data_IF_043153437530
#
_entry.id   IF_043153437530
#
_cell.length_a   1.000
_cell.length_b   1.000
_cell.length_c   1.000
_cell.angle_alpha   90.00
_cell.angle_beta   90.00
_cell.angle_gamma   90.00
#
_symmetry.space_group_name_H-M   'P 1'
#
loop_
_entity.id
_entity.type
_entity.pdbx_description
1 polymer ?
#
# COMPACT_ATOMS: atom_id res chain seq x y z
N UNK A 1 -17.22 9.11 -9.44
CA UNK A 1 -16.70 10.80 -8.36
C UNK A 1 -15.65 9.82 -7.82
N UNK A 2 -14.71 10.20 -7.27
CA UNK A 2 -13.99 9.66 -5.96
C UNK A 2 -14.35 9.99 -4.52
N UNK A 3 -14.01 8.84 -3.22
CA UNK A 3 -13.54 9.03 -1.99
C UNK A 3 -11.93 8.87 -1.72
N UNK A 4 -12.23 10.19 -1.07
CA UNK A 4 -10.57 10.12 -0.07
C UNK A 4 -11.16 9.91 1.49
N UNK A 5 -10.39 8.98 1.87
CA UNK A 5 -10.96 8.48 3.32
C UNK A 5 -9.25 9.21 3.73
N UNK A 6 -9.13 10.24 4.57
CA UNK A 6 -8.27 10.84 5.01
C UNK A 6 -7.27 10.22 6.26
N UNK A 7 -6.22 11.03 6.57
CA UNK A 7 -4.70 9.99 7.47
C UNK A 7 -5.84 9.92 8.75
N UNK A 8 -5.62 8.83 8.90
CA UNK A 8 -6.10 7.37 10.05
C UNK A 8 -4.78 6.68 10.71
N UNK A 9 -4.98 6.37 11.96
CA UNK A 9 -4.25 5.71 12.34
C UNK A 9 -5.00 4.41 13.51
N UNK A 10 -4.32 3.23 12.39
CA UNK A 10 -4.84 1.87 13.33
C UNK A 10 -4.00 0.58 13.35
N UNK A 11 -4.00 -0.11 13.90
CA UNK A 11 -3.01 -1.63 14.09
C UNK A 11 -3.05 -2.36 12.73
N UNK A 12 -1.96 -2.83 12.51
CA UNK A 12 -1.88 -3.96 11.28
C UNK A 12 -3.09 -4.19 10.70
N UNK A 13 -3.73 -5.03 11.70
CA UNK A 13 -4.87 -6.30 11.31
C UNK A 13 -5.97 -5.18 10.29
N UNK A 14 -6.16 -4.14 10.93
CA UNK A 14 -7.39 -3.36 11.07
C UNK A 14 -7.37 -2.34 9.79
N UNK A 15 -6.13 -1.89 9.61
CA UNK A 15 -5.35 -1.64 8.18
C UNK A 15 -5.64 -2.27 6.99
N UNK A 16 -5.49 -3.46 6.92
CA UNK A 16 -5.71 -4.84 6.08
C UNK A 16 -7.26 -5.11 5.92
N UNK A 17 -8.31 -5.40 6.81
CA UNK A 17 -9.47 -5.28 7.34
C UNK A 17 -10.05 -4.21 6.06
N UNK A 18 -9.82 -3.03 6.93
CA UNK A 18 -10.20 -1.52 5.92
C UNK A 18 -10.33 -1.85 4.23
N UNK A 19 -8.92 -2.20 3.98
CA UNK A 19 -8.61 -2.15 2.58
C UNK A 19 -9.36 -3.05 1.56
N UNK A 20 -9.81 -4.21 2.47
CA UNK A 20 -10.34 -5.57 2.47
C UNK A 20 -12.15 -5.15 1.77
N UNK A 21 -12.74 -4.89 3.02
CA UNK A 21 -13.78 -4.09 2.84
C UNK A 21 -14.09 -3.38 2.11
N UNK A 22 -13.40 -2.11 1.89
CA UNK A 22 -13.60 -0.91 0.93
C UNK A 22 -13.51 -2.05 -0.34
N UNK A 23 -12.79 -2.86 -1.01
CA UNK A 23 -12.45 -3.72 -1.74
C UNK A 23 -13.57 -4.44 -2.11
N UNK A 24 -14.24 -4.37 -0.78
CA UNK A 24 -15.58 -5.56 -1.54
C UNK A 24 -16.80 -4.64 -1.77
N UNK A 25 -16.87 -3.98 -0.81
CA UNK A 25 -18.19 -2.44 -1.59
C UNK A 25 -17.61 -1.99 -2.95
N UNK A 26 -16.69 -1.63 -3.56
CA UNK A 26 -16.36 -1.25 -4.59
C UNK A 26 -17.72 -2.04 -5.45
N UNK A 27 -16.45 -3.59 -5.55
CA UNK A 27 -16.86 -4.76 -6.31
C UNK A 27 -18.36 -4.95 -6.25
N UNK A 28 -19.32 -4.40 -5.18
CA UNK A 28 -20.64 -4.65 -5.40
C UNK A 28 -21.65 -3.34 -5.23
N UNK A 29 -20.79 -2.60 -6.15
CA UNK A 29 -21.11 -1.44 -6.16
C UNK A 29 -22.13 -0.40 -5.11
N UNK A 30 -21.82 -0.71 -4.09
CA UNK A 30 -22.29 -0.14 -2.42
C UNK A 30 -21.37 0.89 -2.01
N UNK A 31 -19.74 1.03 -3.24
CA UNK A 31 -19.18 2.50 -2.43
C UNK A 31 -18.36 2.92 -4.19
N UNK A 32 -18.18 4.11 -4.05
CA UNK A 32 -17.12 4.55 -5.06
C UNK A 32 -15.36 4.12 -4.95
N UNK A 33 -15.14 4.44 -6.22
CA UNK A 33 -13.31 4.36 -6.24
C UNK A 33 -12.47 5.21 -4.76
N UNK A 34 -11.78 4.69 -3.83
CA UNK A 34 -11.21 5.46 -3.31
C UNK A 34 -9.83 5.39 -2.75
N UNK A 35 -9.33 6.32 -2.14
CA UNK A 35 -7.95 6.76 -1.99
C UNK A 35 -8.25 6.64 -0.46
N UNK A 36 -7.18 6.30 0.33
CA UNK A 36 -7.23 6.40 1.45
C UNK A 36 -5.57 6.66 1.71
N UNK A 37 -5.15 7.12 3.52
CA UNK A 37 -4.06 7.30 3.99
C UNK A 37 -4.66 6.77 5.05
N UNK A 38 -3.07 6.14 5.87
CA UNK A 38 -3.28 5.89 6.94
C UNK A 38 -1.71 5.69 7.50
N UNK A 39 -1.92 5.15 9.06
CA UNK A 39 -0.15 5.24 9.43
C UNK A 39 -0.56 4.10 10.22
N UNK A 40 0.50 3.52 10.60
CA UNK A 40 0.49 1.76 11.51
C UNK A 40 0.84 2.06 12.76
N UNK A 41 -0.73 1.63 13.93
CA UNK A 41 -0.38 1.93 15.60
C UNK A 41 -0.77 0.83 16.16
N UNK A 42 -0.07 -0.47 16.73
CA UNK A 42 1.85 0.05 16.60
C UNK A 42 2.60 -0.10 15.51
N UNK A 43 4.19 0.33 15.35
CA UNK A 43 4.58 -0.15 13.88
C UNK A 43 4.45 -1.32 13.66
N UNK A 44 4.56 -1.91 12.63
CA UNK A 44 4.41 -3.13 12.16
C UNK A 44 5.39 -3.44 10.80
N UNK A 45 5.09 -5.26 10.75
CA UNK A 45 5.76 -5.95 9.85
C UNK A 45 4.83 -6.40 8.71
N UNK A 46 4.53 -6.09 7.48
CA UNK A 46 3.52 -6.50 6.83
C UNK A 46 4.72 -7.11 5.62
N UNK A 47 4.07 -9.10 5.50
CA UNK A 47 4.68 -9.36 4.28
C UNK A 47 3.60 -9.79 3.50
N UNK A 48 4.08 -9.81 2.16
CA UNK A 48 3.34 -10.26 1.05
C UNK A 48 2.74 -11.57 1.09
N UNK A 49 1.98 -11.86 0.12
CA UNK A 49 0.33 -13.24 0.46
C UNK A 49 1.52 -14.07 0.07
N UNK A 50 2.56 -14.14 -0.82
CA UNK A 50 3.02 -15.86 -1.27
C UNK A 50 4.28 -15.82 -0.26
N UNK A 51 4.62 -15.03 0.63
CA UNK A 51 6.00 -14.94 1.53
C UNK A 51 5.71 -16.02 2.72
N UNK A 52 7.34 -16.82 3.13
CA UNK A 52 7.15 -17.34 4.52
C UNK A 52 6.87 -16.87 5.94
N UNK A 53 6.20 -16.33 6.52
CA UNK A 53 6.36 -15.80 7.40
C UNK A 53 7.83 -15.96 8.51
N UNK A 54 8.22 -17.07 8.91
CA UNK A 54 9.22 -17.65 9.43
C UNK A 54 10.70 -17.21 8.84
N UNK A 55 10.75 -17.44 7.52
CA UNK A 55 11.89 -16.50 6.92
C UNK A 55 12.15 -15.38 6.37
N UNK A 56 11.10 -14.73 6.69
CA UNK A 56 11.10 -13.02 6.14
C UNK A 56 11.04 -12.58 7.61
N UNK A 57 10.70 -12.40 8.78
CA UNK A 57 10.48 -11.71 10.29
C UNK A 57 10.85 -12.38 11.25
N UNK A 58 11.66 -11.78 12.35
CA UNK A 58 12.10 -11.86 13.36
C UNK A 58 10.64 -12.20 14.52
N UNK A 59 10.37 -13.06 14.58
CA UNK A 59 8.54 -13.24 15.46
C UNK A 59 9.17 -12.58 16.89
N UNK A 60 10.51 -13.26 17.41
CA UNK A 60 11.10 -13.33 18.73
C UNK A 60 11.02 -11.65 19.22
N UNK A 61 11.57 -10.80 18.28
CA UNK A 61 11.68 -9.83 17.67
C UNK A 61 10.55 -8.92 17.81
N UNK A 62 9.98 -9.00 16.99
CA UNK A 62 8.33 -8.43 16.53
C UNK A 62 7.47 -8.26 18.19
N UNK A 63 7.92 -9.47 18.62
CA UNK A 63 6.76 -9.67 19.76
C UNK A 63 7.45 -9.39 21.12
N UNK A 64 9.01 -9.32 21.48
CA UNK A 64 9.70 -8.55 22.18
C UNK A 64 9.11 -6.73 22.21
N UNK A 65 9.14 -6.36 20.86
CA UNK A 65 8.86 -4.87 20.73
C UNK A 65 7.85 -4.21 20.94
N UNK A 66 6.63 -4.62 20.42
CA UNK A 66 5.30 -4.89 20.52
C UNK A 66 5.03 -4.15 18.92
N UNK A 67 6.10 -4.76 18.08
CA UNK A 67 5.68 -4.43 16.60
C UNK A 67 4.65 -5.33 16.07
N UNK A 68 3.59 -5.10 15.61
CA UNK A 68 2.77 -6.14 14.98
C UNK A 68 2.61 -6.82 13.58
N UNK A 69 2.44 -7.88 13.14
CA UNK A 69 2.61 -8.50 11.65
C UNK A 69 1.51 -9.31 11.29
N UNK A 70 1.59 -8.50 10.04
CA UNK A 70 0.26 -8.90 9.43
C UNK A 70 0.42 -9.65 8.02
N UNK A 71 -0.22 -10.77 7.23
CA UNK A 71 -0.30 -10.53 5.73
C UNK A 71 -1.17 -9.94 5.20
N UNK A 72 -0.55 -9.33 4.23
CA UNK A 72 -0.95 -8.20 3.35
C UNK A 72 -2.24 -9.32 2.07
N UNK A 73 -3.31 -8.71 1.21
CA UNK A 73 -3.22 -9.61 0.06
C UNK A 73 -3.03 -9.16 -1.21
N UNK A 74 -1.66 -9.02 -1.43
CA UNK A 74 -1.02 -8.09 -2.54
C UNK A 74 0.26 -9.09 -2.23
N UNK A 75 0.80 -9.17 -3.41
CA UNK A 75 2.58 -9.54 -3.48
C UNK A 75 3.76 -9.02 -2.58
N UNK A 76 4.59 -9.25 -3.20
CA UNK A 76 5.68 -8.76 -2.84
C UNK A 76 6.60 -8.87 -1.52
N UNK A 77 7.65 -7.87 -1.40
CA UNK A 77 8.48 -8.51 -0.18
C UNK A 77 7.99 -7.97 1.06
N UNK A 78 8.79 -8.03 2.29
CA UNK A 78 8.84 -7.92 3.62
C UNK A 78 8.73 -6.48 3.35
N UNK A 79 7.59 -5.48 4.39
CA UNK A 79 8.21 -4.05 4.90
C UNK A 79 7.93 -4.10 6.15
N UNK A 80 8.74 -3.32 6.23
CA UNK A 80 8.81 -2.72 7.99
C UNK A 80 8.23 -1.07 7.90
N UNK A 81 7.01 -1.15 8.86
CA UNK A 81 6.23 -0.02 8.99
C UNK A 81 6.79 0.70 10.32
N UNK A 82 6.97 1.97 10.34
CA UNK A 82 7.05 3.09 11.44
C UNK A 82 6.00 3.60 11.90
N UNK A 83 5.63 3.42 13.18
CA UNK A 83 4.24 4.19 13.61
C UNK A 83 4.38 6.23 13.35
N UNK A 84 5.86 6.33 13.26
CA UNK A 84 5.91 7.79 13.91
C UNK A 84 6.98 8.14 12.36
N UNK A 85 7.34 7.19 11.51
CA UNK A 85 8.13 7.91 10.58
C UNK A 85 7.62 7.61 9.04
N UNK A 86 6.59 6.62 8.26
CA UNK A 86 6.06 6.78 7.61
C UNK A 86 4.35 7.29 7.45
N UNK A 87 3.62 6.98 5.96
CA UNK A 87 2.46 7.22 5.64
C UNK A 87 2.36 6.40 4.52
N UNK A 88 1.42 5.28 4.49
CA UNK A 88 1.04 4.37 3.45
C UNK A 88 -0.45 5.15 3.13
N UNK A 89 -0.54 5.08 1.88
CA UNK A 89 -1.36 5.25 1.21
C UNK A 89 -2.51 4.05 0.51
N UNK A 90 -3.32 4.05 0.04
CA UNK A 90 -4.24 2.65 -0.69
C UNK A 90 -5.17 3.34 -1.31
N UNK A 91 -5.14 2.74 -3.20
CA UNK A 91 -5.67 3.13 -4.08
C UNK A 91 -6.38 1.64 -4.60
N UNK A 92 -7.67 2.09 -3.97
CA UNK A 92 -9.05 0.87 -4.38
C UNK A 92 -9.87 1.39 -5.38
N UNK A 93 -9.62 1.08 -6.98
CA UNK A 93 -10.74 1.43 -7.67
C UNK A 93 -11.54 0.06 -8.75
N UNK A 94 -12.28 0.24 -9.35
CA UNK A 94 -12.93 -0.56 -10.82
C UNK A 94 -11.22 -0.68 -11.57
N UNK A 95 -10.81 -2.46 -11.91
CA UNK A 95 -9.41 -2.63 -12.20
C UNK A 95 -9.45 -1.85 -13.98
N UNK A 96 -10.79 -1.72 -14.65
CA UNK A 96 -10.67 -0.77 -15.85
C UNK A 96 -10.45 0.32 -15.84
N UNK A 97 -9.79 1.22 -14.21
CA UNK A 97 -9.68 2.22 -14.72
C UNK A 97 -8.38 2.57 -15.11
N UNK A 98 -7.39 1.35 -14.72
CA UNK A 98 -6.05 1.02 -14.75
C UNK A 98 -5.49 0.31 -16.70
N UNK A 99 -4.87 0.43 -16.75
CA UNK A 99 -4.13 -0.12 -17.96
C UNK A 99 -3.82 -1.71 -17.32
N UNK A 100 -4.01 -2.81 -18.08
CA UNK A 100 -3.97 -4.65 -17.46
C UNK A 100 -2.52 -4.77 -17.42
N UNK A 101 -1.77 -4.38 -18.10
CA UNK A 101 -0.48 -4.45 -17.87
C UNK A 101 0.39 -4.10 -17.17
N UNK A 102 0.78 -5.23 -15.75
CA UNK A 102 1.35 -4.84 -14.55
C UNK A 102 2.23 -3.49 -14.23
N UNK A 103 3.08 -3.32 -15.32
CA UNK A 103 4.32 -2.08 -15.40
C UNK A 103 3.70 -0.94 -15.69
N UNK A 104 3.03 -0.91 -17.10
CA UNK A 104 1.91 0.19 -17.01
C UNK A 104 1.27 0.86 -15.83
N UNK A 105 0.10 -0.04 -15.53
CA UNK A 105 -0.27 -0.03 -14.31
C UNK A 105 0.09 0.76 -12.82
N UNK A 106 1.47 0.37 -12.67
CA UNK A 106 2.34 0.86 -11.70
C UNK A 106 3.16 2.42 -12.11
N UNK A 107 3.38 2.59 -13.36
CA UNK A 107 3.73 3.74 -14.03
C UNK A 107 2.81 4.80 -14.10
N UNK A 108 1.54 4.37 -14.20
CA UNK A 108 -0.23 5.53 -13.59
C UNK A 108 0.08 5.93 -12.53
N UNK A 109 0.10 4.76 -11.54
CA UNK A 109 -0.17 4.84 -10.43
C UNK A 109 0.83 5.47 -9.63
N UNK A 110 1.94 5.30 -9.56
CA UNK A 110 3.16 6.10 -8.99
C UNK A 110 3.93 7.53 -9.59
N UNK A 111 3.14 7.56 -11.12
CA UNK A 111 3.75 8.98 -11.57
C UNK A 111 2.46 9.50 -10.77
N UNK A 112 1.65 9.60 -10.53
CA UNK A 112 0.23 10.17 -9.97
C UNK A 112 0.69 10.17 -8.16
N UNK A 113 1.45 9.78 -7.83
CA UNK A 113 2.20 10.17 -6.34
C UNK A 113 3.23 10.85 -6.71
N UNK A 114 4.36 10.83 -7.55
CA UNK A 114 5.60 11.58 -7.82
C UNK A 114 4.98 12.85 -8.42
N UNK A 115 3.89 13.29 -8.51
CA UNK A 115 3.33 14.74 -9.39
C UNK A 115 2.39 15.24 -7.59
N UNK A 116 2.40 14.45 -6.93
CA UNK A 116 1.95 14.72 -5.95
C UNK A 116 3.16 15.29 -4.76
N UNK A 117 4.07 14.23 -4.51
CA UNK A 117 5.15 14.51 -4.44
C UNK A 117 6.53 15.90 -4.77
N UNK A 118 5.94 16.13 -6.50
CA UNK A 118 6.55 17.24 -6.78
C UNK A 118 6.19 18.46 -6.69
N UNK A 119 4.34 18.52 -6.26
CA UNK A 119 3.93 19.61 -5.67
C UNK A 119 4.35 20.35 -4.04
N UNK A 120 4.98 19.13 -3.53
CA UNK A 120 5.69 19.03 -2.18
C UNK A 120 7.44 19.68 -2.19
N UNK A 121 7.63 19.50 -3.23
CA UNK A 121 9.29 20.09 -3.76
C UNK A 121 10.15 19.05 -3.30
N UNK A 122 9.53 17.47 -3.76
CA UNK A 122 10.49 16.45 -3.72
C UNK A 122 10.50 16.03 -5.03
N UNK A 123 12.10 16.30 -5.33
CA UNK A 123 11.75 15.60 -6.80
C UNK A 123 12.05 13.82 -6.96
N UNK A 124 11.08 12.92 -7.62
CA UNK A 124 10.77 11.65 -6.92
C UNK A 124 10.60 10.93 -8.80
N UNK A 125 11.35 10.08 -8.63
CA UNK A 125 11.20 9.09 -10.59
C UNK A 125 10.96 8.00 -9.95
N UNK A 126 10.22 7.37 -11.29
CA UNK A 126 9.25 6.09 -10.91
C UNK A 126 10.62 5.13 -11.28
N UNK A 127 10.89 3.87 -10.37
CA UNK A 127 12.08 2.31 -10.56
C UNK A 127 11.36 1.76 -11.16
N UNK A 128 10.91 0.83 -12.00
CA UNK A 128 10.73 -0.42 -11.62
C UNK A 128 11.65 -1.77 -11.10
N UNK A 129 10.43 -2.77 -10.68
CA UNK A 129 9.07 -3.08 -10.77
C UNK A 129 8.16 -1.93 -10.15
N UNK A 130 8.34 -1.04 -9.35
CA UNK A 130 7.36 -0.41 -8.12
C UNK A 130 7.41 0.18 -7.58
N UNK A 131 9.16 1.21 -7.66
CA UNK A 131 9.68 1.73 -6.93
C UNK A 131 9.34 3.13 -6.83
N UNK A 132 9.60 4.21 -6.20
CA UNK A 132 9.72 5.58 -6.18
C UNK A 132 10.35 6.13 -5.36
N UNK A 133 11.96 6.69 -6.06
CA UNK A 133 13.06 7.04 -5.31
C UNK A 133 13.17 8.59 -5.41
N UNK A 134 13.75 9.08 -4.48
CA UNK A 134 14.18 10.20 -4.80
C UNK A 134 15.78 10.55 -3.89
N UNK A 135 16.69 11.31 -4.78
CA UNK A 135 17.72 11.73 -4.55
C UNK A 135 18.64 10.22 -4.48
N UNK A 136 18.57 9.11 -5.58
CA UNK A 136 19.21 8.09 -5.83
C UNK A 136 18.34 6.89 -4.37
N UNK A 137 17.62 7.33 -3.15
CA UNK A 137 17.51 6.54 -2.45
C UNK A 137 16.08 6.03 -2.52
N UNK A 138 15.96 4.80 -2.08
CA UNK A 138 14.34 4.61 -2.63
C UNK A 138 13.21 4.93 -0.99
N UNK A 139 12.31 5.99 -1.53
CA UNK A 139 11.21 6.53 -0.58
C UNK A 139 9.97 6.32 -0.30
N UNK A 140 9.93 5.15 -1.61
CA UNK A 140 8.44 4.05 -1.70
C UNK A 140 8.40 2.46 -2.36
N UNK A 141 7.80 1.87 -1.42
CA UNK A 141 7.02 0.74 -2.41
C UNK A 141 6.20 0.37 -2.66
N UNK A 142 5.70 -0.19 -3.80
CA UNK A 142 3.97 -0.25 -3.76
C UNK A 142 3.77 -1.73 -4.09
N UNK A 143 2.63 -2.21 -3.94
CA UNK A 143 2.39 -3.28 -4.00
C UNK A 143 1.06 -3.26 -4.86
N UNK A 144 0.76 -4.25 -5.99
CA UNK A 144 -1.28 -4.12 -6.50
C UNK A 144 -1.54 -5.49 -6.49
N UNK A 145 -2.99 -5.57 -6.51
CA UNK A 145 -3.50 -7.02 -6.87
C UNK A 145 -4.93 -6.69 -7.63
N UNK A 146 -4.87 -7.67 -8.31
CA UNK A 146 -6.86 -7.56 -8.98
C UNK A 146 -7.27 -8.73 -8.76
N UNK A 147 -8.47 -8.30 -8.11
CA UNK A 147 -9.08 -9.54 -7.49
C UNK A 147 -10.72 -8.67 -7.49
N UNK A 148 -11.68 -9.93 -7.86
CA UNK A 148 -13.10 -9.34 -8.14
C UNK A 148 -13.10 -7.96 -9.10
N UNK A 149 -12.65 -7.93 -9.80
CA UNK A 149 -12.84 -7.23 -10.77
C UNK A 149 -12.55 -5.22 -10.53
N UNK A 150 -11.32 -5.39 -8.96
CA UNK A 150 -11.31 -4.54 -8.45
C UNK A 150 -9.22 -4.20 -8.10
N UNK A 151 -8.88 -3.23 -8.95
CA UNK A 151 -7.43 -3.43 -8.77
C UNK A 151 -7.30 -2.60 -6.91
N UNK A 152 -6.53 -2.49 -6.17
CA UNK A 152 -5.79 -2.68 -4.89
C UNK A 152 -4.49 -2.28 -5.03
N UNK A 153 -3.63 -0.88 -4.96
CA UNK A 153 -2.49 -0.67 -5.04
C UNK A 153 -2.17 0.00 -3.34
N UNK A 154 -1.63 -0.48 -2.78
CA UNK A 154 -0.88 0.41 -1.59
C UNK A 154 0.61 0.36 -1.89
N UNK A 155 1.75 1.17 -1.04
CA UNK A 155 2.70 1.90 -1.23
C UNK A 155 2.71 2.67 -0.12
N UNK A 156 4.12 2.53 0.71
CA UNK A 156 4.33 3.20 1.47
C UNK A 156 5.81 3.76 1.60
#
# INVERSE_FOLDING_TARGET
>A
MWRVIQLSQWPAPMNMALDEAVCNAIAEGNSNPTIRFYTWNPSAVSIGYFQELLREVDIGFCAKNGIDIVRRRTGGGAVYHDSKGEITYSVLAPEDYFPRGIIDSYKVMCGSIIEGLRGLGIEAEFKPINDIVANGKKISGNAQTRRNGILQQHGT
#
